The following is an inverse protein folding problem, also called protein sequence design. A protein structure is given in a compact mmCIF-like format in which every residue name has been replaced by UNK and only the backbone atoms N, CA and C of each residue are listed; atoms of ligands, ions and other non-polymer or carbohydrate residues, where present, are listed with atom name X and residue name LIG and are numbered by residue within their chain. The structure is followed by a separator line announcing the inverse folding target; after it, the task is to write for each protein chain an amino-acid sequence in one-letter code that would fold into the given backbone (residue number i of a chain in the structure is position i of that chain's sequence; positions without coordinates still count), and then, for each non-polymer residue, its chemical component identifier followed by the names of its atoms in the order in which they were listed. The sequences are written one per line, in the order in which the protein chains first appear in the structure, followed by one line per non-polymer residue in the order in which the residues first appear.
data_IF_519885303336
#
_entry.id   IF_519885303336
#
_cell.length_a   1.000
_cell.length_b   1.000
_cell.length_c   1.000
_cell.angle_alpha   90.00
_cell.angle_beta   90.00
_cell.angle_gamma   90.00
#
_symmetry.space_group_name_H-M   'P 1'
#
loop_
_entity.id
_entity.type
_entity.pdbx_description
1 polymer ?
#
# COMPACT_ATOMS: atom_id res chain seq x y z
N UNK A 1 -5.27 -24.62 -12.47
CA UNK A 1 -5.05 -24.00 -11.18
C UNK A 1 -3.32 -24.10 -10.82
N UNK A 2 -2.67 -23.01 -11.52
CA UNK A 2 -1.13 -23.02 -11.01
C UNK A 2 -0.93 -22.47 -10.03
N UNK A 3 -0.01 -23.40 -9.31
CA UNK A 3 0.39 -22.89 -7.43
C UNK A 3 1.01 -21.56 -7.66
N UNK A 4 0.48 -20.33 -7.52
CA UNK A 4 1.24 -19.25 -7.16
C UNK A 4 1.98 -19.15 -5.75
N UNK A 5 1.97 -19.92 -5.17
CA UNK A 5 2.60 -20.37 -3.46
C UNK A 5 3.71 -20.94 -3.88
N UNK A 6 3.59 -22.14 -5.47
CA UNK A 6 5.32 -22.44 -5.38
C UNK A 6 6.03 -21.58 -6.01
N UNK A 7 5.70 -20.91 -6.87
CA UNK A 7 6.30 -19.60 -7.58
C UNK A 7 6.82 -18.74 -7.00
N UNK A 8 6.38 -18.02 -5.95
CA UNK A 8 6.58 -17.38 -5.02
C UNK A 8 7.54 -17.77 -3.49
N UNK A 9 7.49 -19.25 -3.57
CA UNK A 9 8.66 -19.57 -3.03
C UNK A 9 10.10 -19.75 -3.50
N UNK A 10 9.81 -19.54 -4.89
CA UNK A 10 11.60 -19.63 -6.36
C UNK A 10 11.94 -18.19 -6.01
N UNK A 11 10.93 -16.96 -6.20
CA UNK A 11 11.42 -15.71 -5.64
C UNK A 11 12.34 -15.26 -4.87
N UNK A 12 13.56 -15.19 -4.27
CA UNK A 12 14.55 -14.89 -3.62
C UNK A 12 13.76 -14.70 -2.19
N UNK A 13 14.32 -15.68 -1.16
CA UNK A 13 14.27 -15.88 0.01
C UNK A 13 15.09 -14.29 0.47
N UNK A 14 15.08 -13.17 0.27
CA UNK A 14 15.31 -12.17 1.21
C UNK A 14 16.05 -12.22 2.26
N UNK A 15 16.71 -12.42 2.92
CA UNK A 15 16.73 -12.40 4.27
C UNK A 15 17.03 -10.55 4.87
N UNK A 16 16.76 -10.76 6.25
CA UNK A 16 17.44 -9.84 6.89
C UNK A 16 18.70 -9.75 7.01
N UNK A 17 19.13 -8.57 6.95
CA UNK A 17 20.95 -8.11 7.15
C UNK A 17 20.48 -7.33 7.98
N UNK A 18 21.13 -7.22 8.97
CA UNK A 18 21.55 -6.32 10.57
C UNK A 18 22.77 -5.69 9.94
N UNK A 19 22.99 -4.28 9.56
CA UNK A 19 24.36 -3.56 9.66
C UNK A 19 24.16 -2.96 11.03
N UNK A 20 25.14 -2.37 12.20
CA UNK A 20 25.78 -1.92 13.08
C UNK A 20 27.00 -2.06 13.54
N UNK A 21 27.50 -1.03 14.19
CA UNK A 21 28.84 -0.92 14.74
C UNK A 21 28.77 -1.10 15.95
N UNK A 22 27.10 -1.55 16.56
CA UNK A 22 27.01 -2.18 17.97
C UNK A 22 27.36 -3.40 17.91
N UNK A 23 27.79 -3.96 18.93
CA UNK A 23 27.17 -5.28 19.50
C UNK A 23 26.04 -5.78 20.37
N UNK A 24 25.12 -6.59 20.84
CA UNK A 24 24.27 -6.60 21.67
C UNK A 24 25.50 -6.74 23.19
N UNK A 25 25.36 -5.89 24.39
CA UNK A 25 25.96 -5.87 25.62
C UNK A 25 24.60 -6.05 26.46
N UNK A 26 25.21 -5.98 27.83
CA UNK A 26 24.48 -6.43 28.93
C UNK A 26 23.62 -7.46 28.99
N UNK A 27 22.59 -7.49 29.05
CA UNK A 27 20.92 -7.86 29.57
C UNK A 27 20.15 -8.39 27.86
N UNK A 28 21.11 -7.17 26.86
CA UNK A 28 20.55 -7.16 25.85
C UNK A 28 20.37 -8.92 24.83
N UNK A 29 21.79 -9.36 24.93
CA UNK A 29 21.74 -10.91 24.46
C UNK A 29 20.63 -12.27 25.35
N UNK A 30 20.52 -11.92 26.16
CA UNK A 30 19.37 -12.92 27.01
C UNK A 30 18.22 -12.05 26.89
N UNK A 31 17.99 -11.29 26.58
CA UNK A 31 16.60 -10.61 26.26
C UNK A 31 16.10 -11.07 24.74
N UNK A 32 16.86 -11.15 23.73
CA UNK A 32 17.09 -11.59 22.53
C UNK A 32 16.77 -12.90 22.38
N UNK A 33 17.60 -13.90 22.78
CA UNK A 33 17.47 -15.18 22.98
C UNK A 33 16.01 -15.43 23.44
N UNK A 34 15.95 -14.95 24.87
CA UNK A 34 14.54 -15.49 25.86
C UNK A 34 13.30 -14.74 24.78
N UNK A 35 13.48 -13.18 23.94
CA UNK A 35 12.27 -13.31 23.21
C UNK A 35 12.45 -14.32 22.03
N UNK A 36 13.25 -14.62 21.43
CA UNK A 36 13.46 -15.81 19.96
C UNK A 36 13.14 -16.85 20.47
N UNK A 37 13.72 -18.03 21.53
CA UNK A 37 12.87 -18.86 21.81
C UNK A 37 11.06 -18.88 22.50
N UNK A 38 10.82 -17.85 22.91
CA UNK A 38 9.57 -17.53 23.06
C UNK A 38 8.28 -17.76 21.83
N UNK A 39 9.21 -17.14 20.82
CA UNK A 39 8.30 -17.12 19.23
C UNK A 39 8.35 -18.66 18.96
N UNK A 40 9.47 -19.20 18.92
CA UNK A 40 9.70 -20.57 18.55
C UNK A 40 8.76 -21.12 19.27
N UNK A 41 8.45 -21.43 20.53
CA UNK A 41 8.04 -22.13 21.70
C UNK A 41 5.93 -22.19 20.95
N UNK A 42 6.14 -21.36 20.04
CA UNK A 42 4.51 -20.52 19.71
C UNK A 42 3.84 -19.58 20.51
N UNK A 43 4.27 -19.20 21.97
CA UNK A 43 3.79 -18.29 22.58
C UNK A 43 3.50 -16.56 21.97
N UNK A 44 2.23 -16.06 21.66
CA UNK A 44 2.26 -15.32 21.29
C UNK A 44 2.45 -13.56 21.65
N UNK A 45 2.80 -14.02 23.06
CA UNK A 45 3.17 -12.27 23.51
C UNK A 45 4.19 -12.68 24.24
N UNK A 46 5.13 -11.51 24.37
CA UNK A 46 6.12 -10.96 24.96
C UNK A 46 6.11 -9.65 25.46
N UNK A 47 6.90 -9.09 26.59
CA UNK A 47 6.79 -8.12 26.89
C UNK A 47 8.62 -7.62 27.54
N UNK A 48 9.19 -7.07 26.32
CA UNK A 48 10.35 -6.09 26.52
C UNK A 48 10.33 -5.15 27.53
N UNK A 49 10.76 -5.25 29.15
CA UNK A 49 11.38 -4.15 29.40
C UNK A 49 12.49 -3.25 29.37
N UNK A 50 12.50 -2.04 29.67
CA UNK A 50 13.88 -1.34 29.55
C UNK A 50 13.80 0.09 29.68
N UNK A 51 14.35 0.89 30.32
CA UNK A 51 14.27 2.02 30.22
C UNK A 51 14.75 3.05 29.17
N UNK A 52 14.66 4.30 29.15
CA UNK A 52 14.84 4.96 27.79
C UNK A 52 16.06 4.83 27.31
N UNK A 53 16.84 4.80 26.24
CA UNK A 53 18.48 4.63 26.21
C UNK A 53 18.88 3.12 26.31
N UNK A 54 18.00 2.29 26.80
CA UNK A 54 18.42 0.97 26.65
C UNK A 54 18.83 -0.02 26.11
N UNK A 55 18.42 0.45 24.15
CA UNK A 55 18.59 0.01 23.16
C UNK A 55 17.56 -0.82 22.87
N UNK A 56 16.04 -0.80 23.14
CA UNK A 56 15.16 -1.98 22.86
C UNK A 56 15.05 -1.93 21.48
N UNK A 57 15.03 -0.60 20.83
CA UNK A 57 14.86 -0.50 19.50
C UNK A 57 15.82 -1.37 18.56
N UNK A 58 17.27 -1.36 19.18
CA UNK A 58 18.81 -2.42 18.63
C UNK A 58 18.75 -4.24 18.97
N UNK A 59 17.28 -4.15 20.40
CA UNK A 59 16.99 -5.48 20.69
C UNK A 59 16.44 -5.78 19.83
N UNK A 60 15.02 -5.09 19.29
CA UNK A 60 14.29 -5.44 18.44
C UNK A 60 15.08 -6.15 17.13
N UNK A 61 15.30 -5.26 16.62
CA UNK A 61 16.30 -5.14 14.89
C UNK A 61 17.13 -6.67 15.05
N UNK A 62 17.80 -6.70 16.38
CA UNK A 62 18.88 -8.09 16.38
C UNK A 62 17.37 -9.49 16.57
N UNK A 63 16.32 -9.44 16.76
CA UNK A 63 15.11 -10.20 16.96
C UNK A 63 14.36 -10.51 15.90
N UNK A 64 14.54 -9.26 14.70
CA UNK A 64 13.95 -9.13 13.50
C UNK A 64 14.73 -10.34 12.00
N UNK A 65 15.95 -9.65 12.39
CA UNK A 65 17.09 -10.00 11.68
C UNK A 65 17.06 -11.97 12.14
N UNK A 66 16.83 -12.48 13.34
CA UNK A 66 17.38 -13.49 13.67
C UNK A 66 15.16 -13.85 13.45
N UNK A 67 14.77 -13.98 13.49
CA UNK A 67 13.38 -14.81 13.14
C UNK A 67 12.88 -14.34 12.22
N UNK A 68 13.39 -13.33 10.87
CA UNK A 68 13.72 -13.12 9.52
C UNK A 68 12.23 -13.74 8.99
N UNK A 69 11.31 -12.86 9.64
CA UNK A 69 9.66 -12.71 9.35
C UNK A 69 9.63 -11.56 8.61
N UNK A 70 8.20 -11.19 7.95
CA UNK A 70 7.91 -10.02 7.92
C UNK A 70 6.85 -9.23 8.97
N UNK A 71 7.45 -8.06 9.54
CA UNK A 71 7.55 -7.56 10.86
C UNK A 71 6.14 -6.06 10.31
N UNK A 72 5.65 -5.90 11.21
CA UNK A 72 4.81 -5.06 11.63
C UNK A 72 4.84 -4.18 13.22
N UNK A 73 5.35 -2.87 12.83
CA UNK A 73 6.12 -2.09 14.02
C UNK A 73 4.90 -1.11 14.01
N UNK A 74 4.20 -1.23 15.15
CA UNK A 74 3.07 -0.32 15.51
C UNK A 74 3.22 0.88 16.32
N UNK A 75 3.00 2.02 16.07
CA UNK A 75 3.57 3.04 16.94
C UNK A 75 2.44 4.10 16.99
N UNK A 76 2.31 4.52 18.93
CA UNK A 76 1.03 5.05 19.07
C UNK A 76 0.64 6.76 18.09
N UNK A 77 2.01 7.26 17.50
CA UNK A 77 1.39 8.56 16.41
C UNK A 77 3.12 8.44 15.33
N UNK A 78 2.20 9.46 14.50
CA UNK A 78 2.87 9.56 13.20
C UNK A 78 4.76 9.66 13.40
N UNK A 79 4.67 10.50 14.80
CA UNK A 79 6.32 11.16 14.67
C UNK A 79 6.94 9.94 15.31
N UNK A 80 6.89 9.15 16.47
CA UNK A 80 6.95 8.01 16.65
C UNK A 80 7.36 7.21 15.59
N UNK A 81 6.36 6.92 14.81
CA UNK A 81 6.90 5.95 13.86
C UNK A 81 7.63 6.54 12.86
N UNK A 82 7.67 7.60 12.57
CA UNK A 82 9.15 8.50 11.89
C UNK A 82 10.25 8.15 11.81
N UNK A 83 10.52 8.07 13.52
CA UNK A 83 11.46 8.11 14.10
C UNK A 83 12.49 6.42 14.16
N UNK A 84 11.02 5.80 14.27
CA UNK A 84 11.51 3.85 14.43
C UNK A 84 11.71 3.64 12.67
N UNK A 85 11.14 4.31 12.16
CA UNK A 85 11.24 4.26 10.53
C UNK A 85 12.81 4.23 10.47
N UNK A 86 13.23 5.33 10.42
CA UNK A 86 14.43 5.88 10.36
C UNK A 86 15.83 5.17 10.84
N UNK A 87 15.62 4.63 12.42
CA UNK A 87 16.06 4.12 13.25
C UNK A 87 16.19 2.05 12.55
N UNK A 88 15.25 1.97 11.80
CA UNK A 88 14.86 0.35 11.33
C UNK A 88 15.88 0.68 9.87
N UNK A 89 15.73 1.85 9.04
CA UNK A 89 16.50 1.75 7.90
C UNK A 89 17.31 1.60 8.07
N UNK A 90 18.64 2.90 8.77
CA UNK A 90 19.64 2.48 9.71
C UNK A 90 20.15 0.92 9.72
N UNK A 91 19.21 0.88 10.59
CA UNK A 91 19.86 -0.91 10.71
C UNK A 91 19.34 -2.12 9.72
N UNK A 92 18.56 -1.90 8.52
CA UNK A 92 18.20 -2.92 7.37
C UNK A 92 18.21 -2.22 6.23
N UNK A 93 19.60 -1.46 5.81
CA UNK A 93 19.61 -0.80 4.51
C UNK A 93 19.33 -1.42 3.20
N UNK A 94 19.75 -2.89 3.51
CA UNK A 94 19.60 -3.36 2.21
C UNK A 94 17.62 -4.35 2.36
N UNK A 95 17.00 -4.01 3.19
CA UNK A 95 16.01 -4.42 2.92
C UNK A 95 14.34 -3.54 3.35
N UNK A 96 13.78 -3.65 3.19
CA UNK A 96 12.63 -3.09 2.58
C UNK A 96 11.97 -2.52 4.00
N UNK A 97 12.24 -1.38 4.83
CA UNK A 97 11.82 -0.57 5.50
C UNK A 97 11.15 0.50 5.12
N UNK A 98 9.29 0.13 5.39
CA UNK A 98 8.16 0.64 4.80
C UNK A 98 7.37 1.87 6.07
N UNK A 99 6.96 3.04 5.70
CA UNK A 99 6.32 3.76 6.43
C UNK A 99 4.93 4.09 6.13
N UNK A 100 4.02 3.61 7.32
CA UNK A 100 2.52 3.43 6.99
C UNK A 100 1.80 4.50 7.79
N UNK A 101 1.90 6.02 7.41
CA UNK A 101 0.32 6.47 8.61
C UNK A 101 -0.32 6.71 7.77
N UNK A 102 -1.24 7.67 8.51
CA UNK A 102 -2.49 8.37 7.55
C UNK A 102 -1.73 9.24 6.90
N UNK A 103 -2.17 9.68 5.53
CA UNK A 103 -1.72 10.40 4.75
C UNK A 103 -2.69 12.19 4.76
N UNK A 104 -3.53 11.72 5.48
CA UNK A 104 -4.47 13.40 5.92
C UNK A 104 -3.62 14.04 6.69
N UNK A 105 -3.14 15.49 5.99
CA UNK A 105 -2.63 16.34 6.72
C UNK A 105 -3.74 17.43 7.75
N UNK A 106 -5.22 17.26 7.15
CA UNK A 106 -6.17 17.49 7.91
C UNK A 106 -7.77 17.02 7.62
N UNK A 107 -8.56 16.77 7.65
CA UNK A 107 -9.78 15.87 7.50
C UNK A 107 -10.13 16.56 8.76
N UNK A 108 -11.98 17.26 7.83
CA UNK A 108 -13.55 17.25 8.24
C UNK A 108 -14.54 16.55 7.77
N UNK A 109 -15.15 15.39 8.26
CA UNK A 109 -16.14 14.85 8.05
C UNK A 109 -17.30 15.94 7.52
N UNK A 110 -18.02 15.17 6.43
CA UNK A 110 -19.67 15.82 6.45
C UNK A 110 -20.27 15.92 7.63
N UNK A 111 -21.26 16.91 7.89
CA UNK A 111 -22.08 17.00 8.97
C UNK A 111 -23.55 17.62 8.03
N UNK A 112 -24.63 16.89 8.60
CA UNK A 112 -25.95 17.67 8.61
C UNK A 112 -26.73 18.21 9.83
N UNK A 113 -26.85 19.27 10.02
CA UNK A 113 -27.73 19.71 11.07
C UNK A 113 -28.94 20.30 10.80
N UNK A 114 -29.94 19.26 10.78
CA UNK A 114 -31.06 19.26 10.54
C UNK A 114 -32.24 20.74 11.17
N UNK A 115 -31.45 21.02 12.00
CA UNK A 115 -32.50 22.64 13.13
C UNK A 115 -32.05 23.55 12.24
N UNK A 116 -30.91 23.57 11.68
CA UNK A 116 -30.66 24.85 10.89
C UNK A 116 -30.29 24.49 9.38
N UNK A 117 -30.62 23.52 8.82
CA UNK A 117 -30.68 22.93 7.59
C UNK A 117 -29.37 23.56 6.97
N UNK A 118 -28.81 23.25 8.10
CA UNK A 118 -26.93 23.56 7.45
C UNK A 118 -26.29 22.30 7.01
N UNK A 119 -25.85 21.92 5.85
CA UNK A 119 -25.12 21.05 5.53
C UNK A 119 -23.01 21.77 5.25
N UNK A 120 -22.40 20.57 6.17
CA UNK A 120 -20.66 20.95 6.68
C UNK A 120 -20.53 19.99 5.31
N UNK A 121 -19.50 20.53 4.23
CA UNK A 121 -19.08 20.10 3.42
C UNK A 121 -17.27 19.39 3.88
N UNK A 122 -17.52 18.22 3.35
CA UNK A 122 -16.11 17.37 3.63
C UNK A 122 -15.42 17.86 3.58
N UNK A 123 -13.98 18.38 4.02
CA UNK A 123 -13.00 18.48 3.79
C UNK A 123 -12.18 17.91 4.02
N UNK A 124 -10.68 17.74 3.26
CA UNK A 124 -9.21 17.00 3.46
C UNK A 124 -8.56 17.62 2.45
N UNK A 125 -7.10 17.66 2.93
CA UNK A 125 -5.81 17.89 2.36
C UNK A 125 -5.02 16.33 2.43
N UNK A 126 -4.90 15.66 1.79
CA UNK A 126 -4.36 14.39 1.59
C UNK A 126 -2.71 14.79 0.99
N UNK A 127 -1.46 13.99 1.86
CA UNK A 127 -0.49 14.27 1.35
C UNK A 127 0.04 13.73 0.48
N UNK A 128 0.62 13.33 -0.93
CA UNK A 128 1.05 12.72 -2.01
C UNK A 128 2.05 11.91 -1.37
N UNK A 129 3.07 12.42 -0.79
CA UNK A 129 4.29 12.48 -0.29
C UNK A 129 3.92 10.89 0.44
N UNK A 130 3.03 10.94 1.44
CA UNK A 130 2.48 10.20 2.71
C UNK A 130 1.93 8.82 1.79
N UNK A 131 0.74 9.26 1.34
CA UNK A 131 0.38 7.95 0.30
C UNK A 131 0.61 7.32 -0.71
N UNK A 132 2.02 7.96 -1.07
CA UNK A 132 3.00 7.00 -2.28
C UNK A 132 3.86 6.26 -1.45
N UNK A 133 4.13 6.72 -0.16
CA UNK A 133 5.12 5.67 1.03
C UNK A 133 3.93 4.53 1.33
N UNK A 134 2.49 4.67 1.46
CA UNK A 134 1.80 3.56 1.93
C UNK A 134 1.51 2.69 0.62
N UNK A 135 1.95 3.15 -0.43
CA UNK A 135 1.67 2.23 -2.00
C UNK A 135 2.79 1.41 -1.62
N UNK A 136 4.18 1.96 -1.27
CA UNK A 136 5.13 1.28 -1.42
C UNK A 136 5.69 0.40 -0.42
N UNK A 137 4.87 0.73 0.65
CA UNK A 137 4.72 -0.61 2.03
C UNK A 137 3.65 -1.18 1.42
N UNK A 138 2.46 -1.48 0.68
CA UNK A 138 1.60 -2.55 -0.09
C UNK A 138 2.21 -3.40 -0.93
N UNK A 139 2.80 -2.75 -1.76
CA UNK A 139 4.15 -3.56 -2.75
C UNK A 139 4.63 -4.28 -2.30
N UNK A 140 5.43 -3.63 -1.75
CA UNK A 140 6.72 -4.45 -0.67
C UNK A 140 6.43 -5.43 -0.26
N UNK A 141 5.29 -5.65 0.48
CA UNK A 141 4.71 -6.63 1.51
C UNK A 141 3.95 -7.55 0.34
N UNK A 142 3.58 -7.38 -1.06
CA UNK A 142 3.38 -8.67 -2.01
C UNK A 142 4.11 -9.22 -2.74
N UNK A 143 5.56 -8.30 -2.94
CA UNK A 143 6.39 -8.95 -3.27
C UNK A 143 7.67 -9.36 -2.89
N UNK A 144 8.07 -9.04 -1.16
CA UNK A 144 9.18 -9.25 -0.41
C UNK A 144 8.48 -9.89 0.79
N UNK A 145 9.40 -10.68 1.21
CA UNK A 145 9.66 -11.52 2.55
C UNK A 145 10.48 -10.66 3.45
N UNK A 146 11.48 -9.95 2.97
CA UNK A 146 12.07 -9.43 4.20
C UNK A 146 11.70 -8.19 4.59
N UNK A 147 10.37 -7.56 5.05
CA UNK A 147 10.02 -6.02 4.91
C UNK A 147 9.54 -6.13 6.24
N UNK A 148 9.61 -4.80 6.67
CA UNK A 148 9.49 -4.17 7.96
C UNK A 148 8.72 -2.78 7.36
N UNK A 149 7.09 -2.82 7.94
CA UNK A 149 6.32 -1.62 8.05
C UNK A 149 6.40 -1.03 9.19
N UNK A 150 6.86 -0.05 9.50
CA UNK A 150 6.47 1.14 10.75
C UNK A 150 5.53 1.95 10.46
N UNK A 151 4.50 1.43 11.40
CA UNK A 151 2.94 2.11 11.38
C UNK A 151 2.12 3.05 12.54
N UNK A 152 1.67 3.91 12.15
CA UNK A 152 0.22 4.17 13.08
C UNK A 152 -0.72 3.50 13.43
N UNK A 153 -1.68 3.72 14.69
CA UNK A 153 -2.87 3.14 14.21
C UNK A 153 -3.81 3.30 12.51
N UNK A 154 -3.55 3.85 12.10
CA UNK A 154 -4.00 4.28 10.39
C UNK A 154 -3.87 2.59 9.73
N UNK A 155 -2.85 1.86 10.51
CA UNK A 155 -3.30 0.45 9.64
C UNK A 155 -3.96 -0.45 10.07
N UNK A 156 -5.04 -0.25 11.05
CA UNK A 156 -6.10 -1.34 11.68
C UNK A 156 -7.59 -0.45 10.62
N UNK A 157 -7.37 0.59 10.43
CA UNK A 157 -8.86 1.49 9.64
C UNK A 157 -8.45 1.35 8.48
N UNK A 158 -9.97 0.75 7.35
CA UNK A 158 -9.76 0.71 6.48
C UNK A 158 -9.14 0.98 4.86
N UNK A 159 -8.36 -0.37 4.65
CA UNK A 159 -7.46 -0.76 3.24
C UNK A 159 -8.07 -1.33 2.23
N UNK A 160 -9.73 -1.39 1.77
CA UNK A 160 -10.03 -2.61 1.26
C UNK A 160 -9.45 -3.50 1.73
N UNK A 161 -10.32 -4.90 0.32
CA UNK A 161 -10.22 -5.88 0.69
C UNK A 161 -8.93 -6.69 -0.09
N UNK A 162 -7.54 -6.51 1.08
CA UNK A 162 -6.29 -7.37 0.68
C UNK A 162 -6.37 -8.28 -0.89
N UNK A 163 -7.18 -9.45 -1.07
CA UNK A 163 -7.55 -9.98 -1.81
C UNK A 163 -8.18 -9.14 -3.11
N UNK A 164 -9.09 -8.03 -3.18
CA UNK A 164 -9.17 -7.58 -4.19
C UNK A 164 -8.16 -7.07 -4.69
N UNK A 165 -7.23 -6.68 -3.64
CA UNK A 165 -6.44 -5.51 -4.36
C UNK A 165 -5.59 -6.63 -5.15
N UNK A 166 -4.83 -7.88 -4.63
CA UNK A 166 -4.15 -8.53 -5.09
C UNK A 166 -4.06 -9.02 -6.42
N UNK A 167 -5.95 -9.68 -6.73
CA UNK A 167 -6.83 -9.57 -7.90
C UNK A 167 -6.49 -8.99 -8.79
N UNK A 168 -6.29 -7.60 -8.38
CA UNK A 168 -6.24 -6.30 -9.76
C UNK A 168 -4.86 -6.27 -10.24
N UNK A 169 -3.77 -6.46 -9.71
CA UNK A 169 -2.23 -6.56 -10.33
C UNK A 169 -2.17 -6.67 -11.42
N UNK A 170 -1.58 -6.11 -12.49
CA UNK A 170 -1.45 -6.78 -13.43
C UNK A 170 0.07 -6.81 -13.53
N UNK A 171 0.39 -8.11 -14.05
CA UNK A 171 1.54 -8.56 -14.29
C UNK A 171 1.75 -8.67 -16.10
N UNK A 172 3.08 -8.17 -16.19
CA UNK A 172 3.28 -7.69 -17.65
C UNK A 172 5.02 -8.78 -17.56
N UNK A 173 5.50 -9.16 -18.79
CA UNK A 173 6.44 -9.60 -19.27
C UNK A 173 6.89 -9.66 -20.60
N UNK A 174 7.92 -9.25 -20.88
CA UNK A 174 8.47 -9.19 -22.70
C UNK A 174 7.83 -10.79 -22.93
N UNK A 175 7.40 -10.77 -24.57
CA UNK A 175 6.75 -12.03 -25.19
C UNK A 175 5.53 -12.60 -24.85
N UNK A 176 4.70 -11.38 -23.57
CA UNK A 176 3.60 -12.10 -23.28
C UNK A 176 2.56 -11.30 -24.36
N UNK A 177 1.50 -12.15 -24.83
CA UNK A 177 0.35 -11.95 -25.98
C UNK A 177 -0.36 -11.36 -24.75
N UNK A 178 -0.86 -9.88 -25.26
CA UNK A 178 -1.56 -9.27 -24.86
C UNK A 178 -1.68 -8.15 -25.68
N UNK A 179 -2.80 -6.90 -25.63
CA UNK A 179 -3.10 -6.14 -27.02
C UNK A 179 -2.43 -4.79 -26.01
N UNK A 180 -1.99 -3.70 -26.69
CA UNK A 180 -2.01 -2.70 -26.28
C UNK A 180 -3.57 -2.20 -25.41
N UNK A 181 -4.68 -2.34 -26.17
CA UNK A 181 -5.66 -2.17 -25.92
C UNK A 181 -6.27 -2.65 -24.54
N UNK A 182 -6.19 -3.97 -24.23
CA UNK A 182 -6.70 -4.74 -23.00
C UNK A 182 -5.51 -4.19 -22.08
N UNK A 183 -4.20 -3.87 -22.05
CA UNK A 183 -3.68 -3.10 -21.07
C UNK A 183 -4.26 -1.98 -21.11
N UNK A 184 -4.77 -0.76 -21.52
CA UNK A 184 -5.43 0.47 -21.38
C UNK A 184 -6.54 0.41 -20.71
N UNK A 185 -7.10 -0.96 -21.16
CA UNK A 185 -8.81 -0.82 -20.32
C UNK A 185 -8.23 -1.48 -18.58
N UNK A 186 -7.51 -2.02 -18.83
CA UNK A 186 -7.00 -2.96 -17.28
C UNK A 186 -6.37 -1.25 -16.01
N UNK A 187 -5.64 -0.58 -17.21
CA UNK A 187 -5.04 0.28 -16.16
C UNK A 187 -6.12 1.26 -15.85
N UNK A 188 -7.25 1.57 -16.63
CA UNK A 188 -8.55 2.39 -16.37
C UNK A 188 -9.44 1.58 -15.34
N UNK A 189 -9.63 0.24 -14.96
CA UNK A 189 -9.79 -0.55 -14.21
C UNK A 189 -9.16 -0.39 -12.70
N UNK A 190 -7.70 -0.20 -12.69
CA UNK A 190 -6.62 0.20 -11.94
C UNK A 190 -7.29 1.49 -11.37
N UNK A 191 -7.97 1.76 -11.86
CA UNK A 191 -8.04 3.73 -11.25
C UNK A 191 -6.62 4.45 -11.81
N UNK A 192 -5.70 4.64 -12.82
CA UNK A 192 -5.00 4.91 -13.82
C UNK A 192 -5.65 5.81 -14.77
N UNK A 193 -5.33 7.53 -14.71
CA UNK A 193 -5.81 8.43 -15.20
C UNK A 193 -4.81 8.52 -16.71
N UNK A 194 -5.87 8.27 -17.67
CA UNK A 194 -4.73 8.84 -19.01
C UNK A 194 -4.21 10.60 -18.96
N UNK A 195 -3.12 11.18 -18.98
CA UNK A 195 -2.86 12.09 -18.85
C UNK A 195 -1.48 12.65 -20.25
N UNK A 196 -1.48 12.82 -20.99
CA UNK A 196 -0.29 12.97 -22.01
C UNK A 196 0.15 13.99 -21.62
N UNK A 197 -0.39 15.19 -21.21
CA UNK A 197 0.69 16.46 -21.15
C UNK A 197 1.34 16.57 -19.46
N UNK A 198 0.37 16.51 -18.53
CA UNK A 198 0.54 16.17 -17.16
C UNK A 198 0.69 14.91 -16.54
N UNK A 199 1.71 14.46 -16.98
CA UNK A 199 2.08 12.85 -16.29
C UNK A 199 2.83 12.85 -15.01
N UNK A 200 2.40 12.23 -14.54
CA UNK A 200 2.52 12.28 -12.52
C UNK A 200 2.38 10.96 -12.54
N UNK A 201 2.12 10.41 -10.92
CA UNK A 201 1.92 9.48 -10.45
C UNK A 201 0.49 8.94 -10.95
N UNK A 202 0.28 7.51 -10.77
CA UNK A 202 -1.24 7.08 -10.85
C UNK A 202 -1.78 7.67 -12.21
N UNK A 203 -0.59 8.02 -13.31
CA UNK A 203 -1.17 8.21 -14.79
C UNK A 203 -0.45 7.32 -15.46
N UNK A 204 -1.00 7.47 -16.89
CA UNK A 204 -0.27 6.42 -17.94
C UNK A 204 -0.47 7.53 -19.33
N UNK A 205 0.25 7.67 -19.97
CA UNK A 205 0.16 8.07 -21.73
C UNK A 205 0.37 7.13 -22.60
N UNK A 206 -0.47 6.81 -23.47
CA UNK A 206 0.10 6.23 -24.82
C UNK A 206 0.66 7.26 -26.39
N UNK A 207 1.75 6.48 -27.25
CA UNK A 207 2.32 7.06 -28.11
C UNK A 207 2.62 6.06 -29.08
N UNK A 208 1.54 5.96 -30.06
CA UNK A 208 1.37 5.03 -30.93
C UNK A 208 1.70 3.27 -29.93
N UNK A 209 2.73 2.63 -30.68
CA UNK A 209 2.81 1.10 -30.36
C UNK A 209 3.57 1.28 -28.44
N UNK A 210 3.92 2.50 -27.72
CA UNK A 210 4.37 2.62 -26.62
C UNK A 210 3.58 3.30 -25.43
N UNK A 211 3.36 2.25 -23.91
CA UNK A 211 2.66 3.06 -22.99
C UNK A 211 3.07 2.98 -22.32
N UNK A 212 3.41 4.02 -21.33
CA UNK A 212 4.71 4.69 -20.24
C UNK A 212 2.85 4.71 -19.04
N UNK A 213 3.93 3.96 -18.26
CA UNK A 213 2.66 4.44 -17.18
C UNK A 213 3.94 4.70 -15.65
N UNK A 214 3.38 5.83 -15.12
CA UNK A 214 3.93 5.92 -13.92
C UNK A 214 3.15 5.49 -12.34
N UNK A 215 3.98 4.55 -12.15
CA UNK A 215 3.65 3.62 -11.11
C UNK A 215 3.07 4.25 -9.41
N UNK A 216 2.11 3.75 -8.86
CA UNK A 216 1.41 4.25 -7.51
C UNK A 216 2.36 4.50 -7.05
N UNK A 217 3.59 3.57 -6.64
CA UNK A 217 4.97 3.51 -5.67
C UNK A 217 5.87 4.18 -5.82
N UNK A 218 5.99 5.02 -7.07
CA UNK A 218 7.69 5.05 -7.61
C UNK A 218 7.05 6.70 -7.35
N UNK A 219 8.86 6.98 -7.64
CA UNK A 219 9.17 8.54 -6.99
C UNK A 219 9.35 9.31 -8.59
N UNK A 220 10.77 8.91 -9.22
CA UNK A 220 10.92 9.13 -10.29
C UNK A 220 11.18 8.12 -11.39
N UNK A 221 11.03 6.88 -11.64
CA UNK A 221 10.94 5.74 -12.42
C UNK A 221 9.56 5.47 -13.08
N UNK A 222 9.11 5.53 -14.34
CA UNK A 222 7.81 5.06 -15.17
C UNK A 222 8.46 3.80 -15.65
N UNK A 223 7.06 3.00 -16.09
CA UNK A 223 7.57 1.92 -16.55
C UNK A 223 7.25 2.19 -18.06
N UNK A 224 7.90 2.23 -19.11
CA UNK A 224 7.69 2.09 -20.68
C UNK A 224 7.60 0.27 -21.14
N UNK A 225 6.00 0.14 -21.61
CA UNK A 225 5.63 -1.36 -22.53
C UNK A 225 5.83 -0.63 -23.39
N UNK A 226 6.45 -1.72 -24.62
CA UNK A 226 6.87 -1.28 -26.21
C UNK A 226 5.64 -2.43 -26.23
N UNK A 227 5.11 -2.49 -27.73
CA UNK A 227 4.55 -3.90 -28.04
C UNK A 227 5.03 -3.54 -29.72
N UNK A 228 4.87 -5.12 -29.88
CA UNK A 228 4.47 -5.38 -31.22
C UNK A 228 3.20 -6.25 -32.27
N UNK A 229 2.38 -5.39 -32.20
CA UNK A 229 1.31 -6.20 -32.68
C UNK A 229 0.51 -6.62 -31.17
N UNK A 230 -0.17 -7.53 -31.14
CA UNK A 230 -0.65 -8.01 -29.43
C UNK A 230 0.56 -8.77 -28.90
N UNK A 231 1.91 -8.42 -28.80
CA UNK A 231 2.32 -9.01 -27.74
C UNK A 231 3.49 -7.69 -27.39
N UNK A 232 4.05 -8.01 -26.21
CA UNK A 232 4.89 -6.95 -25.30
C UNK A 232 5.95 -7.54 -25.88
N UNK A 233 6.72 -6.81 -26.48
CA UNK A 233 7.90 -6.62 -27.23
C UNK A 233 9.25 -6.63 -25.96
N UNK A 234 8.98 -5.18 -25.30
CA UNK A 234 9.91 -5.08 -24.37
C UNK A 234 9.39 -4.08 -23.10
N UNK A 235 10.25 -3.87 -22.28
CA UNK A 235 9.56 -3.71 -21.06
C UNK A 235 10.99 -3.25 -20.24
N UNK A 236 10.62 -1.24 -20.14
CA UNK A 236 11.90 -0.39 -19.25
C UNK A 236 11.96 0.40 -18.35
N UNK A 237 12.40 0.34 -17.95
CA UNK A 237 12.64 1.39 -16.33
C UNK A 237 13.19 2.34 -17.06
N UNK A 238 12.25 3.90 -16.71
CA UNK A 238 12.69 4.92 -17.25
C UNK A 238 12.61 6.06 -16.25
N UNK A 239 13.86 6.70 -16.02
CA UNK A 239 13.93 7.99 -15.11
C UNK A 239 12.76 9.34 -15.75
N UNK A 240 11.12 9.65 -14.98
CA UNK A 240 10.50 10.17 -15.38
C UNK A 240 10.84 11.85 -15.73
N UNK A 241 11.98 12.44 -15.44
CA UNK A 241 12.33 13.69 -15.57
C UNK A 241 13.65 13.72 -16.74
N UNK A 242 14.69 13.34 -16.44
CA UNK A 242 15.80 12.82 -17.32
C UNK A 242 15.66 12.22 -18.28
N UNK A 243 14.73 11.55 -18.49
CA UNK A 243 14.22 10.16 -19.78
C UNK A 243 15.13 9.20 -19.56
N UNK A 244 16.20 9.29 -19.03
CA UNK A 244 17.23 7.57 -19.28
C UNK A 244 16.81 7.00 -18.83
N UNK A 245 17.27 6.06 -19.56
CA UNK A 245 16.67 3.84 -19.28
C UNK A 245 17.57 3.68 -18.05
N UNK A 246 16.87 3.71 -16.92
CA UNK A 246 17.71 2.43 -15.51
C UNK A 246 17.59 1.58 -16.15
N UNK A 247 16.94 0.46 -16.71
CA UNK A 247 17.51 -0.81 -17.21
C UNK A 247 15.84 -1.45 -17.94
N UNK A 248 15.94 -2.82 -18.59
CA UNK A 248 14.92 -3.52 -18.86
C UNK A 248 14.56 -4.48 -18.01
N UNK A 249 13.60 -4.30 -18.15
CA UNK A 249 13.00 -5.49 -16.91
C UNK A 249 12.14 -6.53 -17.64
N UNK A 250 12.32 -8.11 -17.18
CA UNK A 250 12.49 -9.15 -16.91
C UNK A 250 10.48 -9.15 -16.84
N UNK A 251 10.50 -8.68 -15.66
CA UNK A 251 8.66 -8.61 -15.45
C UNK A 251 8.45 -7.05 -14.55
N UNK A 252 7.39 -6.55 -14.61
CA UNK A 252 6.87 -5.81 -13.52
C UNK A 252 5.34 -6.42 -13.25
N UNK A 253 4.93 -5.65 -12.19
CA UNK A 253 4.00 -6.08 -11.96
C UNK A 253 3.22 -4.36 -11.38
N UNK A 254 1.95 -4.03 -11.77
CA UNK A 254 1.58 -2.37 -11.73
C UNK A 254 0.41 -2.21 -10.60
N UNK A 255 0.21 -2.30 -9.20
CA UNK A 255 -0.43 -2.42 -8.56
C UNK A 255 -1.47 -1.17 -8.59
N UNK A 256 -2.63 -1.06 -7.94
CA UNK A 256 -4.04 0.07 -8.18
C UNK A 256 -3.82 1.29 -7.79
N UNK A 257 -4.18 2.43 -8.38
CA UNK A 257 -3.71 3.85 -8.27
C UNK A 257 -4.25 3.99 -6.47
N UNK A 258 -5.28 3.42 -6.38
CA UNK A 258 -5.72 3.23 -4.58
C UNK A 258 -5.87 1.99 -4.02
N UNK A 259 -5.94 2.26 -2.41
CA UNK A 259 -6.10 1.35 -1.78
C UNK A 259 -7.90 0.86 -1.89
N UNK A 260 -8.26 1.37 -2.11
CA UNK A 260 -9.94 0.96 -1.95
C UNK A 260 -10.39 1.08 -3.39
N UNK A 261 -10.20 0.07 -4.18
CA UNK A 261 -10.61 -0.70 -5.27
C UNK A 261 -11.35 -1.76 -5.31
N UNK A 262 -12.74 -0.79 -6.12
CA UNK A 262 -13.55 -2.47 -5.70
C UNK A 262 -13.43 -3.44 -7.16
N UNK A 263 -13.80 -4.68 -7.40
CA UNK A 263 -14.12 -4.70 -8.40
C UNK A 263 -15.25 -4.30 -8.86
N UNK A 264 -15.80 -4.64 -10.41
CA UNK A 264 -16.78 -4.18 -10.61
C UNK A 264 -18.18 -5.06 -10.46
N UNK A 265 -18.04 -6.37 -10.23
CA UNK A 265 -19.46 -7.27 -9.63
C UNK A 265 -19.68 -6.41 -8.44
N UNK A 266 -18.97 -6.33 -7.32
CA UNK A 266 -19.56 -6.00 -6.18
C UNK A 266 -19.43 -4.73 -5.94
N UNK A 267 -19.00 -3.95 -6.91
CA UNK A 267 -19.56 -2.37 -6.92
C UNK A 267 -21.01 -2.23 -7.38
N UNK A 268 -21.20 -3.18 -8.19
CA UNK A 268 -22.91 -3.81 -9.00
C UNK A 268 -23.65 -3.79 -7.46
N UNK A 269 -23.21 -5.00 -6.90
CA UNK A 269 -23.88 -4.94 -5.72
C UNK A 269 -24.31 -4.30 -4.67
N UNK A 270 -22.70 -3.50 -4.44
CA UNK A 270 -23.14 -2.39 -3.11
C UNK A 270 -24.11 -1.19 -3.65
N UNK A 271 -24.12 -1.15 -4.79
CA UNK A 271 -25.09 -0.06 -5.37
C UNK A 271 -26.63 -0.08 -5.45
N UNK A 272 -26.90 -1.89 -5.83
CA UNK A 272 -28.20 -2.16 -5.03
C UNK A 272 -28.31 -2.06 -3.49
N UNK A 273 -27.57 -2.58 -2.90
CA UNK A 273 -28.05 -2.38 -1.68
C UNK A 273 -28.01 -0.61 -0.94
N UNK A 274 -27.05 0.19 -1.53
CA UNK A 274 -27.32 1.63 -1.06
C UNK A 274 -28.95 2.20 -1.36
N UNK A 275 -29.19 1.66 -2.39
CA UNK A 275 -30.21 2.21 -3.16
C UNK A 275 -31.47 1.68 -2.01
N UNK A 276 -31.23 0.31 -1.98
CA UNK A 276 -32.47 -0.27 -0.72
C UNK A 276 -32.55 0.67 0.40
N UNK A 277 -31.04 0.45 1.08
CA UNK A 277 -31.13 1.17 2.14
C UNK A 277 -31.52 2.71 2.26
N UNK A 278 -31.39 3.52 1.21
CA UNK A 278 -31.93 4.98 1.02
C UNK A 278 -33.19 4.83 0.89
N UNK A 279 -34.06 3.61 -0.01
CA UNK A 279 -35.00 3.72 0.24
C UNK A 279 -36.01 3.05 1.61
N UNK A 280 -35.70 2.89 2.13
CA UNK A 280 -35.94 2.12 3.95
C UNK A 280 -35.62 3.17 4.68
N UNK A 281 -34.42 4.51 4.51
CA UNK A 281 -34.34 5.84 5.30
C UNK A 281 -35.48 6.25 5.15
N UNK A 282 -35.85 6.99 3.97
CA UNK A 282 -36.34 7.93 3.25
C UNK A 282 -37.93 7.59 4.24
N UNK A 283 -38.58 6.61 3.95
CA UNK A 283 -39.74 6.10 3.90
C UNK A 283 -39.71 5.97 6.58
N UNK A 284 -38.84 5.54 6.51
CA UNK A 284 -38.61 6.38 7.86
C UNK A 284 -38.60 7.47 8.53
N UNK A 285 -37.51 8.33 8.06
CA UNK A 285 -37.85 9.65 7.91
C UNK A 285 -39.35 10.19 7.49
N UNK A 286 -40.11 9.91 6.59
CA UNK A 286 -41.22 10.46 6.40
C UNK A 286 -42.71 9.83 7.47
N UNK A 287 -42.65 8.59 7.76
CA UNK A 287 -43.25 8.18 9.24
C UNK A 287 -42.87 8.68 10.52
N UNK A 288 -41.85 8.99 10.58
CA UNK A 288 -41.40 10.04 11.70
C UNK A 288 -41.86 11.46 11.97
N UNK A 289 -42.00 12.27 10.52
CA UNK A 289 -42.29 13.40 10.18
C UNK A 289 -40.99 14.20 10.07
N UNK A 290 -40.32 13.15 9.63
CA UNK A 290 -38.94 14.33 9.48
C UNK A 290 -38.62 14.35 7.92
N UNK A 291 -39.29 15.39 7.78
CA UNK A 291 -39.74 15.60 6.16
C UNK A 291 -38.46 16.45 5.50
N UNK A 292 -37.75 16.84 6.27
CA UNK A 292 -36.77 17.85 5.51
C UNK A 292 -35.39 16.48 5.50
N UNK A 293 -35.38 15.61 6.28
CA UNK A 293 -34.62 14.98 6.70
C UNK A 293 -34.62 13.74 5.15
N UNK A 294 -35.84 13.60 4.73
CA UNK A 294 -35.99 12.97 4.25
C UNK A 294 -35.77 13.40 2.30
N UNK A 295 -36.50 14.43 2.48
CA UNK A 295 -35.98 15.28 1.50
C UNK A 295 -34.14 15.55 1.07
N UNK A 296 -33.83 15.80 2.04
CA UNK A 296 -31.96 15.99 1.90
C UNK A 296 -31.59 14.71 1.75
N UNK A 297 -31.72 13.26 2.21
CA UNK A 297 -31.32 12.13 1.70
C UNK A 297 -31.56 11.53 0.38
N UNK A 298 -32.44 12.25 -0.12
CA UNK A 298 -32.96 11.76 -1.49
C UNK A 298 -32.13 12.25 -2.46
#
# INVERSE_FOLDING_TARGET
LWDYNAMYRRLNMSEFKLHSEYKPTGDQPQAIDAICRSIEAGNREQTLMGVTGSGKTFTMANVIARMNRPTLVLAHNKTLAAQLCSEFKEFFPENAVEYFVSYYDYYQPEAYIPTTDTYIEKDSAVNDEIDKLRHSATSALSERRDVIIVSSVSCIYSLGNPIDYRTMVISLRPGMEKSRDDLLKKLVELQYERNDVNFTRNKFRVRGDVVEIYPTNSDENIVRVEFFGDEIDRITEINAVSGEIRGTLKHVAIYPASHYIVPKDKMEIAIAEIERELEERIKYFNDNGKLLEAERIE
#
